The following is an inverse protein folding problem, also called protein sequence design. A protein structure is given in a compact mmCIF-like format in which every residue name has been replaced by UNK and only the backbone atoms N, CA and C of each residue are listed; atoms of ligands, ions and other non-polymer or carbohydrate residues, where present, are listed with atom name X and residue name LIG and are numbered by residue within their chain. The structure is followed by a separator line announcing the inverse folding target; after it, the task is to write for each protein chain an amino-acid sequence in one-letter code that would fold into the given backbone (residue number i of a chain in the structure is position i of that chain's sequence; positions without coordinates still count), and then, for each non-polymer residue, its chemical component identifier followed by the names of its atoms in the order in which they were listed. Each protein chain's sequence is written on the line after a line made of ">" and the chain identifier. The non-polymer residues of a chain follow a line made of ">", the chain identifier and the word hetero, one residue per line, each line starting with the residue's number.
data_IF_170001630384
#
_entry.id   IF_170001630384
#
_cell.length_a   1.000
_cell.length_b   1.000
_cell.length_c   1.000
_cell.angle_alpha   90.00
_cell.angle_beta   90.00
_cell.angle_gamma   90.00
#
_symmetry.space_group_name_H-M   'P 1'
#
loop_
_entity.id
_entity.type
_entity.pdbx_description
1 polymer ?
#
# COMPACT_ATOMS: atom_id res chain seq x y z
N UNK A 1 1.92 -4.48 26.63
CA UNK A 1 0.86 -5.21 26.19
C UNK A 1 1.00 -4.82 25.26
N UNK A 2 1.38 -3.22 24.39
CA UNK A 2 1.65 -3.03 23.15
C UNK A 2 2.88 -3.89 22.26
N UNK A 3 3.84 -4.01 22.94
CA UNK A 3 4.96 -4.53 22.39
C UNK A 3 4.73 -6.01 22.23
N UNK A 4 4.03 -6.77 22.82
CA UNK A 4 3.71 -8.44 22.80
C UNK A 4 3.00 -8.56 21.36
N UNK A 5 2.03 -6.93 20.71
CA UNK A 5 0.99 -7.37 19.73
C UNK A 5 1.72 -7.00 18.46
N UNK A 6 2.43 -6.38 18.73
CA UNK A 6 3.78 -5.95 17.50
C UNK A 6 4.21 -7.16 16.85
N UNK A 7 5.10 -7.67 18.24
CA UNK A 7 5.52 -8.85 17.72
C UNK A 7 5.01 -9.90 17.41
N UNK A 8 3.42 -10.11 17.93
CA UNK A 8 2.50 -11.16 17.27
C UNK A 8 2.41 -11.13 15.48
N UNK A 9 2.13 -9.88 15.39
CA UNK A 9 1.98 -8.73 14.35
C UNK A 9 2.82 -9.64 13.21
N UNK A 10 4.14 -9.17 13.79
CA UNK A 10 5.38 -9.76 12.69
C UNK A 10 5.51 -10.83 12.64
N UNK A 11 5.17 -11.55 13.33
CA UNK A 11 5.57 -13.12 13.37
C UNK A 11 4.46 -13.78 12.60
N UNK A 12 3.18 -13.52 12.55
CA UNK A 12 2.04 -13.79 11.75
C UNK A 12 1.97 -13.43 10.24
N UNK A 13 2.26 -11.73 10.00
CA UNK A 13 2.58 -11.36 8.37
C UNK A 13 3.94 -11.99 7.70
N UNK A 14 4.93 -12.19 8.98
CA UNK A 14 6.46 -13.17 8.45
C UNK A 14 5.71 -14.28 7.65
N UNK A 15 5.36 -15.17 8.78
CA UNK A 15 5.01 -16.44 8.41
C UNK A 15 4.29 -16.58 7.27
N UNK A 16 3.11 -15.67 6.78
CA UNK A 16 2.25 -15.49 5.92
C UNK A 16 3.12 -15.01 4.32
N UNK A 17 3.83 -14.26 4.51
CA UNK A 17 4.26 -13.79 3.59
C UNK A 17 5.41 -15.22 3.19
N UNK A 18 6.42 -16.19 4.06
CA UNK A 18 7.22 -16.94 3.85
C UNK A 18 6.65 -18.03 3.35
N UNK A 19 4.94 -18.43 4.02
CA UNK A 19 4.39 -19.19 3.24
C UNK A 19 3.88 -18.85 1.36
N UNK A 20 3.99 -17.67 1.48
CA UNK A 20 3.66 -17.29 -0.10
C UNK A 20 4.51 -17.16 -0.77
N UNK A 21 5.70 -16.77 -0.22
CA UNK A 21 6.87 -16.51 -1.24
C UNK A 21 7.58 -18.02 -1.52
N UNK A 22 7.48 -19.59 -0.68
CA UNK A 22 7.46 -20.49 -0.75
C UNK A 22 6.37 -21.08 -1.94
N UNK A 23 5.18 -20.76 -1.81
CA UNK A 23 4.34 -20.90 -3.02
C UNK A 23 4.72 -20.21 -4.33
N UNK A 24 5.47 -18.73 -4.20
CA UNK A 24 5.72 -18.28 -5.63
C UNK A 24 6.86 -19.07 -6.62
N UNK A 25 7.68 -19.82 -5.69
CA UNK A 25 8.70 -20.34 -5.93
C UNK A 25 8.29 -21.93 -6.77
N UNK A 26 7.20 -22.40 -7.20
CA UNK A 26 6.27 -23.11 -7.61
C UNK A 26 6.40 -22.71 -9.04
N UNK A 27 6.82 -24.03 -9.84
CA UNK A 27 6.40 -23.61 -11.82
C UNK A 27 5.14 -22.77 -11.91
N UNK A 28 3.90 -23.48 -10.86
CA UNK A 28 2.71 -22.54 -11.08
C UNK A 28 2.32 -21.06 -10.59
N UNK A 29 3.29 -20.30 -10.42
CA UNK A 29 3.47 -18.94 -9.80
C UNK A 29 2.29 -18.48 -9.88
N UNK A 30 1.57 -18.14 -8.94
CA UNK A 30 0.11 -17.62 -9.10
C UNK A 30 0.32 -15.92 -8.49
N UNK A 31 0.42 -15.20 -9.67
CA UNK A 31 0.07 -13.34 -8.98
C UNK A 31 -0.65 -13.03 -7.60
N UNK A 32 -1.59 -14.25 -6.97
CA UNK A 32 -2.10 -13.68 -5.67
C UNK A 32 -0.67 -14.23 -4.74
N UNK A 33 0.28 -15.03 -4.63
CA UNK A 33 0.89 -15.13 -3.59
C UNK A 33 2.10 -13.77 -3.87
N UNK A 34 2.03 -13.93 -5.32
CA UNK A 34 3.26 -12.52 -5.30
C UNK A 34 2.75 -11.67 -4.73
N UNK A 35 1.41 -11.18 -4.76
CA UNK A 35 0.54 -9.80 -4.47
C UNK A 35 0.78 -10.22 -2.50
N UNK A 36 0.31 -10.90 -2.27
CA UNK A 36 0.50 -11.15 -0.63
C UNK A 36 1.79 -10.62 -0.07
N UNK A 37 3.01 -11.20 -0.40
CA UNK A 37 4.41 -10.85 -0.53
C UNK A 37 4.35 -9.62 -0.35
N UNK A 38 4.09 -8.82 -1.94
CA UNK A 38 4.01 -7.00 -1.31
C UNK A 38 3.47 -6.51 -0.72
N UNK A 39 2.31 -7.43 -0.05
CA UNK A 39 1.09 -6.58 0.84
C UNK A 39 2.23 -6.93 1.99
N UNK A 40 2.12 -7.83 2.57
CA UNK A 40 2.86 -7.77 3.53
C UNK A 40 4.60 -7.32 3.90
N UNK A 41 5.39 -7.02 2.57
CA UNK A 41 6.04 -5.89 2.77
C UNK A 41 5.90 -4.74 2.77
N UNK A 42 4.86 -4.32 2.29
CA UNK A 42 4.03 -2.91 2.35
C UNK A 42 3.86 -2.73 4.12
N UNK A 43 3.00 -3.36 4.36
CA UNK A 43 2.79 -3.29 6.31
C UNK A 43 4.37 -3.64 6.84
N UNK A 44 5.14 -4.33 6.51
CA UNK A 44 6.08 -4.11 7.48
C UNK A 44 6.92 -3.46 7.49
N UNK A 45 7.07 -2.75 6.10
CA UNK A 45 8.25 -1.57 5.95
C UNK A 45 7.39 -0.37 6.99
N UNK A 46 6.48 0.08 6.28
CA UNK A 46 5.80 0.96 7.57
C UNK A 46 6.01 1.15 8.56
N UNK A 47 6.13 -0.05 9.29
CA UNK A 47 6.10 -0.32 10.66
C UNK A 47 7.90 -0.13 10.83
N UNK A 48 8.57 -0.83 10.29
CA UNK A 48 10.33 -0.28 9.78
C UNK A 48 10.77 0.80 9.61
N UNK A 49 10.10 1.52 9.21
CA UNK A 49 10.16 3.25 9.03
C UNK A 49 9.76 3.63 9.91
N UNK A 50 8.66 3.51 10.51
CA UNK A 50 8.37 3.89 11.89
C UNK A 50 9.21 3.85 12.71
N UNK A 51 9.29 3.06 13.29
CA UNK A 51 10.41 2.50 14.14
C UNK A 51 11.94 3.09 13.77
N UNK A 52 12.31 3.60 12.73
CA UNK A 52 13.91 4.00 12.27
C UNK A 52 13.47 5.69 12.56
N UNK A 53 12.67 6.60 12.02
CA UNK A 53 12.28 7.80 11.95
C UNK A 53 11.67 8.71 13.05
N UNK A 54 10.61 7.76 14.03
CA UNK A 54 9.93 7.80 14.63
C UNK A 54 9.71 6.98 15.52
N UNK A 55 10.45 6.74 16.36
CA UNK A 55 10.31 5.52 17.70
C UNK A 55 9.59 5.92 19.02
N UNK A 56 9.55 6.99 19.37
CA UNK A 56 8.48 7.40 20.09
C UNK A 56 6.80 7.80 19.68
N UNK A 57 6.86 7.45 18.38
CA UNK A 57 4.97 7.54 17.92
C UNK A 57 5.14 5.83 17.33
N UNK A 58 5.79 5.57 17.30
CA UNK A 58 5.96 4.00 16.89
C UNK A 58 5.06 2.82 17.28
N UNK A 59 4.26 2.18 17.26
CA UNK A 59 3.07 1.25 17.63
C UNK A 59 2.59 0.38 17.14
N UNK A 60 1.86 -0.83 17.24
CA UNK A 60 1.26 -1.60 16.65
C UNK A 60 0.31 -0.53 15.06
N UNK A 61 0.04 0.80 16.07
CA UNK A 61 -0.76 0.83 14.27
C UNK A 61 -0.19 1.14 13.44
N UNK A 62 1.03 1.56 13.61
CA UNK A 62 2.16 1.88 12.08
C UNK A 62 2.37 0.77 11.11
N UNK A 63 1.92 -0.31 11.44
CA UNK A 63 2.00 -1.36 10.47
C UNK A 63 0.59 -1.00 9.51
N UNK A 64 -0.29 -0.16 10.05
CA UNK A 64 -1.54 0.47 8.96
C UNK A 64 -2.59 -0.70 8.41
N UNK A 65 -2.27 -1.89 9.49
CA UNK A 65 -3.57 -2.69 9.36
C UNK A 65 -4.83 -2.04 9.31
N UNK A 66 -4.91 -1.47 10.25
CA UNK A 66 -6.50 -1.04 11.24
C UNK A 66 -6.36 0.56 10.14
N UNK A 67 -5.80 1.14 9.56
CA UNK A 67 -5.64 2.31 9.14
C UNK A 67 -7.24 2.91 8.41
N UNK A 68 -7.62 1.99 8.10
CA UNK A 68 -9.34 2.84 7.94
C UNK A 68 -10.46 1.56 7.75
N UNK A 69 -11.17 1.77 7.72
CA UNK A 69 -12.54 0.75 7.36
C UNK A 69 -12.58 0.45 6.25
N UNK A 70 -12.44 1.60 5.20
CA UNK A 70 -12.12 2.04 3.59
C UNK A 70 -10.94 1.16 3.02
N UNK A 71 -10.02 1.19 3.77
CA UNK A 71 -8.79 0.06 3.43
C UNK A 71 -8.78 -1.05 3.33
N UNK A 72 -9.52 -1.51 4.94
CA UNK A 72 -9.59 -2.82 4.68
C UNK A 72 -11.10 -3.73 3.95
N UNK A 73 -11.96 -2.36 3.81
CA UNK A 73 -13.06 -3.19 2.26
C UNK A 73 -12.27 -3.13 1.19
N UNK A 74 -11.63 -2.12 0.55
CA UNK A 74 -11.25 -2.08 -0.39
C UNK A 74 -10.25 -3.33 -0.51
N UNK A 75 -9.35 -3.97 0.59
CA UNK A 75 -8.86 -4.98 -0.04
C UNK A 75 -9.61 -6.23 0.03
N UNK A 76 -10.04 -6.38 1.06
CA UNK A 76 -11.56 -7.56 0.79
C UNK A 76 -12.07 -7.65 -0.37
N UNK A 77 -12.47 -6.38 -1.30
CA UNK A 77 -13.36 -6.70 -2.04
C UNK A 77 -12.13 -7.29 -3.39
N UNK A 78 -11.03 -6.37 -3.52
CA UNK A 78 -10.11 -6.96 -4.31
C UNK A 78 -9.99 -8.40 -4.10
N UNK A 79 -9.70 -8.85 -2.82
CA UNK A 79 -9.97 -10.63 -2.89
C UNK A 79 -11.08 -11.46 -3.45
N UNK A 80 -12.04 -10.92 -3.02
CA UNK A 80 -13.42 -11.30 -3.36
C UNK A 80 -13.21 -11.34 -4.96
N UNK A 81 -12.90 -10.25 -5.55
CA UNK A 81 -12.89 -10.15 -6.82
C UNK A 81 -12.19 -10.72 -7.25
N UNK A 82 -10.60 -10.91 -7.33
CA UNK A 82 -9.97 -12.02 -7.75
C UNK A 82 -10.56 -13.42 -7.72
N UNK A 83 -10.82 -13.82 -6.55
CA UNK A 83 -11.33 -15.45 -5.90
C UNK A 83 -12.87 -15.86 -6.74
N UNK A 84 -13.91 -14.74 -6.81
CA UNK A 84 -14.66 -15.22 -7.61
C UNK A 84 -14.62 -15.46 -9.22
N UNK A 85 -13.70 -14.53 -10.00
CA UNK A 85 -12.90 -14.30 -10.82
C UNK A 85 -12.45 -15.94 -11.30
N UNK A 86 -11.31 -16.53 -10.53
CA UNK A 86 -10.83 -17.56 -10.13
C UNK A 86 -11.90 -19.19 -10.46
N UNK A 87 -13.03 -19.14 -9.48
CA UNK A 87 -13.97 -19.96 -9.11
C UNK A 87 -14.95 -19.81 -10.53
N UNK A 88 -15.40 -18.86 -10.55
CA UNK A 88 -16.50 -18.55 -11.28
C UNK A 88 -16.64 -18.92 -12.57
N UNK A 89 -15.62 -19.11 -13.80
CA UNK A 89 -15.15 -19.66 -14.99
C UNK A 89 -15.43 -18.84 -15.79
N UNK A 90 -15.99 -17.22 -15.30
CA UNK A 90 -16.21 -16.31 -16.44
C UNK A 90 -14.42 -15.98 -16.42
N UNK A 91 -13.92 -16.34 -17.31
CA UNK A 91 -12.56 -16.21 -18.02
C UNK A 91 -12.59 -15.45 -19.30
N UNK A 92 -12.14 -14.16 -19.34
CA UNK A 92 -12.31 -13.93 -21.16
C UNK A 92 -11.25 -14.85 -21.68
N UNK A 93 -10.27 -15.55 -21.20
CA UNK A 93 -9.62 -16.34 -22.43
C UNK A 93 -8.70 -17.36 -21.25
N UNK A 94 -8.47 -18.33 -21.31
CA UNK A 94 -7.84 -19.23 -20.69
C UNK A 94 -6.43 -18.83 -20.01
N UNK A 95 -6.17 -18.94 -18.76
CA UNK A 95 -4.94 -18.84 -18.32
C UNK A 95 -4.58 -16.87 -17.95
N UNK A 96 -5.67 -16.37 -17.37
CA UNK A 96 -5.70 -14.72 -17.81
C UNK A 96 -5.40 -14.23 -16.76
N UNK A 97 -5.54 -15.46 -15.36
CA UNK A 97 -4.78 -14.65 -14.40
C UNK A 97 -3.46 -16.08 -13.76
N UNK A 98 -3.06 -16.16 -14.84
CA UNK A 98 -1.86 -17.09 -14.66
C UNK A 98 -0.38 -16.10 -15.03
N UNK A 99 0.36 -16.41 -14.77
CA UNK A 99 1.59 -15.66 -14.90
C UNK A 99 1.87 -15.25 -16.51
N UNK A 100 2.30 -13.96 -16.68
CA UNK A 100 2.70 -13.01 -17.89
C UNK A 100 2.70 -11.80 -18.14
N UNK A 101 2.40 -11.34 -19.30
CA UNK A 101 2.96 -10.00 -19.25
C UNK A 101 1.95 -8.73 -18.74
N UNK A 102 0.77 -9.51 -18.05
CA UNK A 102 -0.03 -8.21 -17.37
C UNK A 102 0.72 -8.46 -16.02
N UNK A 103 0.67 -9.50 -15.39
CA UNK A 103 1.48 -10.05 -13.94
C UNK A 103 2.38 -9.05 -13.59
N UNK A 104 3.52 -9.33 -15.03
CA UNK A 104 4.65 -8.69 -15.05
C UNK A 104 4.69 -7.24 -14.48
N UNK A 105 4.16 -5.90 -15.46
CA UNK A 105 3.68 -5.49 -15.12
C UNK A 105 3.11 -4.53 -14.37
N UNK A 106 2.40 -5.10 -13.80
CA UNK A 106 1.58 -5.04 -12.50
C UNK A 106 2.85 -5.17 -11.23
N UNK A 107 3.50 -6.18 -11.15
CA UNK A 107 5.01 -6.52 -10.60
C UNK A 107 5.87 -5.48 -9.87
N UNK A 108 6.30 -4.45 -11.44
CA UNK A 108 6.83 -3.63 -11.71
C UNK A 108 6.84 -1.99 -11.12
N UNK A 109 5.03 -2.62 -11.86
CA UNK A 109 4.50 -0.77 -11.37
C UNK A 109 4.43 -0.85 -9.57
N UNK A 110 3.55 -1.80 -8.67
CA UNK A 110 3.50 -1.96 -7.76
C UNK A 110 4.96 -1.98 -6.98
N UNK A 111 5.70 -2.67 -7.27
CA UNK A 111 7.29 -2.63 -6.68
C UNK A 111 8.13 -1.63 -6.68
N UNK A 112 7.77 -0.14 -7.67
CA UNK A 112 8.13 0.47 -8.05
C UNK A 112 7.27 1.78 -7.14
N UNK A 113 6.46 1.89 -6.82
CA UNK A 113 5.29 2.58 -6.12
C UNK A 113 5.73 2.45 -4.63
N UNK A 114 6.13 0.96 -4.34
CA UNK A 114 6.62 0.07 -2.63
C UNK A 114 7.83 1.36 -2.56
N UNK A 115 9.01 1.13 -3.35
CA UNK A 115 10.11 1.90 -3.08
C UNK A 115 10.08 3.52 -3.32
N UNK A 116 9.18 3.93 -4.14
CA UNK A 116 9.02 5.51 -3.70
C UNK A 116 8.36 5.80 -2.45
N UNK A 117 7.57 5.40 -2.71
CA UNK A 117 6.84 5.52 -1.04
C UNK A 117 8.04 5.50 0.18
N UNK A 118 8.63 4.35 -0.08
CA UNK A 118 9.88 3.99 1.28
C UNK A 118 10.71 5.05 1.23
N UNK A 119 11.14 5.53 0.04
CA UNK A 119 12.03 6.38 -0.15
C UNK A 119 11.34 8.12 -0.22
N UNK A 120 10.25 8.30 -0.05
CA UNK A 120 9.39 9.49 0.65
C UNK A 120 9.50 9.67 1.94
N UNK A 121 8.97 8.36 2.84
CA UNK A 121 9.30 8.36 4.15
C UNK A 121 10.74 8.64 4.82
N UNK A 122 11.65 7.84 4.28
CA UNK A 122 12.94 8.01 4.49
C UNK A 122 13.60 9.46 4.64
N UNK A 123 13.42 10.08 3.30
CA UNK A 123 13.96 11.24 2.68
C UNK A 123 12.86 11.78 3.98
N UNK A 124 11.78 12.40 3.84
CA UNK A 124 11.25 12.93 5.53
C UNK A 124 11.69 12.45 6.74
N UNK A 125 12.24 11.57 7.04
CA UNK A 125 12.39 11.14 8.46
C UNK A 125 11.71 11.45 9.26
N UNK A 126 11.95 12.15 10.58
CA UNK A 126 11.32 12.52 11.77
C UNK A 126 9.75 13.53 11.24
N UNK A 127 10.18 13.95 10.04
CA UNK A 127 9.12 15.23 9.54
C UNK A 127 7.86 14.40 9.17
N UNK A 128 7.93 12.92 8.74
CA UNK A 128 7.02 12.16 8.47
C UNK A 128 5.93 11.88 9.02
N UNK A 129 4.43 12.22 8.82
CA UNK A 129 3.62 11.46 9.63
C UNK A 129 2.63 10.66 9.03
N UNK A 130 2.08 9.83 9.67
CA UNK A 130 1.01 8.88 9.30
C UNK A 130 -0.35 9.43 9.64
N UNK A 131 -0.41 10.22 10.34
CA UNK A 131 -1.61 10.80 10.66
C UNK A 131 -1.63 12.60 10.33
N UNK A 132 -2.63 13.09 10.27
CA UNK A 132 -2.50 14.52 9.61
C UNK A 132 -2.44 15.38 10.89
N UNK A 133 -1.35 16.03 11.06
CA UNK A 133 -1.15 16.90 11.92
C UNK A 133 -1.65 18.50 12.06
N UNK A 134 -2.88 18.41 12.86
CA UNK A 134 -3.37 19.83 12.88
C UNK A 134 -2.75 21.14 13.20
N UNK A 135 -1.86 21.04 13.62
CA UNK A 135 -0.89 22.24 14.13
C UNK A 135 0.64 21.74 14.22
N UNK A 136 1.29 22.82 13.89
CA UNK A 136 2.83 22.50 13.83
C UNK A 136 3.55 22.07 14.89
N UNK A 137 4.05 21.19 15.15
CA UNK A 137 4.97 20.59 15.81
C UNK A 137 6.55 21.16 16.15
N UNK A 138 6.83 21.78 16.82
CA UNK A 138 8.00 21.54 17.39
C UNK A 138 9.01 20.74 16.42
N UNK A 139 10.11 21.99 15.85
CA UNK A 139 11.35 21.04 14.97
C UNK A 139 10.37 20.47 13.62
N UNK A 140 9.63 20.85 13.36
CA UNK A 140 8.60 20.64 11.82
C UNK A 140 9.44 21.53 10.90
N UNK A 141 10.18 20.69 10.12
CA UNK A 141 11.12 21.32 8.48
C UNK A 141 9.64 20.59 7.32
N UNK A 142 10.21 21.71 6.35
CA UNK A 142 9.35 21.74 5.48
C UNK A 142 10.95 21.02 4.51
N UNK A 143 10.48 19.61 3.79
CA UNK A 143 11.26 18.72 3.31
C UNK A 143 11.18 19.72 1.62
N UNK A 144 12.53 19.72 1.35
CA UNK A 144 12.61 20.37 -0.55
C UNK A 144 13.42 19.23 -1.04
N UNK A 145 14.44 18.68 -0.68
CA UNK A 145 15.12 18.11 -1.12
C UNK A 145 15.40 16.20 -1.23
N UNK A 146 16.36 15.73 -1.71
CA UNK A 146 15.83 14.40 -2.47
C UNK A 146 14.66 14.21 -3.53
N UNK A 147 13.82 13.28 -3.18
CA UNK A 147 12.80 13.04 -3.85
C UNK A 147 11.59 14.30 -3.90
N UNK A 148 11.51 14.99 -2.74
CA UNK A 148 10.56 16.33 -2.51
C UNK A 148 11.32 17.34 -3.70
N UNK A 149 11.90 17.30 -3.87
CA UNK A 149 12.69 18.15 -5.50
C UNK A 149 11.81 18.09 -6.68
N UNK A 150 11.27 16.79 -6.42
CA UNK A 150 10.32 16.67 -8.23
C UNK A 150 9.02 15.93 -7.43
N UNK A 151 8.38 16.05 -6.62
CA UNK A 151 7.67 15.40 -5.99
C UNK A 151 6.96 16.29 -4.65
N UNK A 152 5.69 16.71 -4.86
CA UNK A 152 5.38 17.46 -3.07
C UNK A 152 4.80 16.03 -2.22
N UNK A 153 4.18 15.24 -2.67
CA UNK A 153 3.84 14.17 -1.83
C UNK A 153 4.08 12.65 -2.14
N UNK A 154 5.66 12.55 -2.20
CA UNK A 154 5.80 11.18 -2.79
C UNK A 154 5.64 9.98 -2.02
N UNK A 155 5.05 10.11 -0.50
CA UNK A 155 4.73 9.07 -0.13
C UNK A 155 3.65 8.41 -0.42
N UNK A 156 2.61 9.38 -0.98
CA UNK A 156 1.06 9.67 -1.92
C UNK A 156 0.85 8.84 -2.97
N UNK A 157 1.93 9.60 -3.79
CA UNK A 157 2.18 8.98 -4.83
C UNK A 157 3.20 7.91 -5.20
N UNK A 158 3.88 7.37 -3.97
CA UNK A 158 4.11 5.62 -3.86
C UNK A 158 3.05 4.79 -3.47
N UNK A 159 1.82 5.26 -2.70
CA UNK A 159 1.15 4.34 -2.60
C UNK A 159 -0.12 3.91 -3.06
N UNK A 160 -0.26 5.35 -4.42
CA UNK A 160 -1.80 5.34 -5.65
C UNK A 160 -0.30 4.33 -6.38
N UNK A 161 0.60 4.70 -6.63
CA UNK A 161 1.24 3.48 -7.84
C UNK A 161 1.23 1.91 -7.30
N UNK A 162 1.28 1.61 -6.15
CA UNK A 162 1.93 0.13 -5.06
C UNK A 162 0.48 -0.25 -5.77
N UNK A 163 -0.89 0.52 -4.64
CA UNK A 163 -2.25 0.01 -5.09
C UNK A 163 -2.63 0.19 -6.67
N UNK A 164 -2.43 0.80 -7.48
CA UNK A 164 -2.95 1.11 -8.82
C UNK A 164 -1.81 -0.62 -9.43
N UNK A 165 -0.60 -0.50 -9.34
CA UNK A 165 -0.04 -1.84 -9.60
C UNK A 165 -0.28 -3.11 -9.26
N UNK A 166 -0.61 -3.49 -7.96
CA UNK A 166 -1.13 -4.51 -7.07
C UNK A 166 -2.64 -5.27 -7.90
N UNK A 167 -3.68 -4.52 -8.21
CA UNK A 167 -4.68 -4.41 -9.34
C UNK A 167 -4.48 -5.06 -10.49
N UNK A 168 -2.72 -4.30 -11.31
CA UNK A 168 -2.70 -4.91 -12.45
C UNK A 168 -2.17 -6.32 -12.35
N UNK A 169 -1.23 -6.65 -11.47
CA UNK A 169 -0.58 -7.76 -10.67
C UNK A 169 -1.46 -9.03 -10.60
N UNK A 170 -3.05 -8.48 -9.75
CA UNK A 170 -3.85 -9.36 -9.55
C UNK A 170 -4.78 -9.32 -10.96
N UNK A 171 -4.69 -8.85 -11.89
CA UNK A 171 -5.91 -8.97 -13.61
C UNK A 171 -7.09 -8.60 -12.86
N UNK A 172 -7.30 -7.69 -11.63
CA UNK A 172 -8.54 -7.55 -11.26
C UNK A 172 -8.97 -6.10 -11.66
N UNK A 173 -9.72 -5.93 -13.66
CA UNK A 173 -10.46 -5.49 -14.72
C UNK A 173 -11.53 -4.39 -13.40
N UNK A 174 -12.20 -4.89 -12.78
CA UNK A 174 -13.60 -3.97 -11.78
C UNK A 174 -12.83 -2.92 -11.33
N UNK A 175 -12.01 -3.39 -10.37
CA UNK A 175 -11.45 -2.60 -9.52
C UNK A 175 -10.65 -1.48 -10.33
N UNK A 176 -10.11 -1.60 -11.25
CA UNK A 176 -9.09 -0.61 -12.46
C UNK A 176 -10.02 0.62 -12.49
N UNK A 177 -11.02 -0.10 -13.37
CA UNK A 177 -12.09 1.21 -13.51
C UNK A 177 -12.55 1.51 -12.53
N UNK A 178 -13.08 1.33 -11.53
CA UNK A 178 -14.06 2.07 -10.16
C UNK A 178 -12.74 2.97 -9.68
N UNK A 179 -11.62 2.80 -9.17
CA UNK A 179 -10.52 3.60 -8.48
C UNK A 179 -10.71 4.64 -9.65
N UNK A 180 -11.17 5.45 -10.52
CA UNK A 180 -11.48 6.92 -10.79
C UNK A 180 -11.69 7.26 -9.31
N UNK A 181 -11.20 8.55 -8.88
CA UNK A 181 -11.70 9.55 -7.92
C UNK A 181 -12.83 10.12 -8.30
N UNK A 182 -13.59 10.07 -7.72
CA UNK A 182 -15.20 10.64 -8.09
C UNK A 182 -14.40 12.25 -8.55
N UNK A 183 -14.83 12.65 -9.66
CA UNK A 183 -15.02 13.76 -10.45
C UNK A 183 -15.89 15.68 -9.11
N UNK A 184 -15.00 15.61 -8.20
CA UNK A 184 -15.18 16.34 -7.47
C UNK A 184 -14.92 16.95 -5.60
N UNK A 185 -14.15 15.20 -5.23
CA UNK A 185 -13.74 14.95 -4.21
C UNK A 185 -12.94 16.40 -4.23
N UNK A 186 -13.27 17.50 -4.05
CA UNK A 186 -12.11 18.56 -3.07
C UNK A 186 -12.52 18.60 -1.75
N UNK A 187 -11.59 18.45 -1.07
CA UNK A 187 -11.26 18.84 -0.16
C UNK A 187 -12.15 20.26 1.06
N UNK A 188 -12.74 19.58 1.77
CA UNK A 188 -14.11 19.89 2.33
C UNK A 188 -13.47 21.86 2.99
N UNK A 189 -11.95 21.24 2.99
CA UNK A 189 -11.56 23.11 3.94
C UNK A 189 -11.00 23.82 2.42
N UNK A 190 -11.65 23.45 1.01
CA UNK A 190 -11.23 25.04 0.25
C UNK A 190 -12.61 25.56 0.60
N UNK A 191 -13.47 25.35 0.65
CA UNK A 191 -15.19 25.91 1.50
C UNK A 191 -15.10 27.49 2.25
N UNK A 192 -14.43 26.93 3.54
CA UNK A 192 -14.03 28.19 4.35
C UNK A 192 -13.19 29.31 4.04
N UNK A 193 -12.37 29.43 3.44
CA UNK A 193 -11.48 30.28 2.97
C UNK A 193 -12.25 31.19 1.87
N UNK A 194 -13.52 31.40 1.23
CA UNK A 194 -14.41 32.03 0.44
C UNK A 194 -15.19 32.90 1.33
N UNK A 195 -15.40 32.66 3.04
CA UNK A 195 -16.22 33.00 3.58
C UNK A 195 -15.69 34.11 4.71
N UNK A 196 -14.18 34.75 4.02
CA UNK A 196 -14.25 35.82 4.93
C UNK A 196 -13.20 36.95 4.61
#
# INVERSE_FOLDING_TARGET
>A
MEKSGAVTTALFLGAAGGTCLSLSMSPSVSPFAIYVVLLVTFHVSEYVLAGAYRPDTASHDSFLLQHSRAYQLMVLVCWLEYWLEWFGGAQPWPGWKEWGAVPSVGLVVCSAGLLARAVGIATASSNFSHQIEEQKRDGHRLVTHGIYSFLRHPAYFGFFWWSAGSQILLVNPIWCVRCRPPAGAQAPHARRARRR
#
